data_IF_262663760943
#
_entry.id   IF_262663760943
#
_cell.length_a   1.000
_cell.length_b   1.000
_cell.length_c   1.000
_cell.angle_alpha   90.00
_cell.angle_beta   90.00
_cell.angle_gamma   90.00
#
_symmetry.space_group_name_H-M   'P 1'
#
loop_
_entity.id
_entity.type
_entity.pdbx_description
1 polymer ?
#
# COMPACT_ATOMS: atom_id res chain seq x y z
N UNK A 1 44.22 -0.35 -39.83
CA UNK A 1 44.43 1.13 -38.55
C UNK A 1 43.85 1.89 -39.97
N UNK A 2 42.23 1.97 -38.76
CA UNK A 2 40.93 3.15 -39.37
C UNK A 2 39.95 2.30 -39.63
N UNK A 3 38.55 2.70 -39.13
CA UNK A 3 38.23 3.06 -38.42
C UNK A 3 36.47 3.00 -38.71
N UNK A 4 35.85 3.70 -37.17
CA UNK A 4 34.33 3.62 -37.08
C UNK A 4 33.12 3.75 -38.16
N UNK A 5 32.00 2.83 -38.05
CA UNK A 5 30.38 2.95 -37.81
C UNK A 5 29.73 1.83 -38.49
N UNK A 6 28.38 1.25 -37.84
CA UNK A 6 27.71 0.54 -38.12
C UNK A 6 26.84 0.13 -38.62
N UNK A 7 25.65 -0.31 -39.40
CA UNK A 7 24.37 -0.30 -39.99
C UNK A 7 23.25 0.32 -38.71
N UNK A 8 22.65 1.87 -39.51
CA UNK A 8 21.54 2.36 -38.23
C UNK A 8 20.43 0.93 -38.71
N UNK A 9 19.42 1.35 -37.50
CA UNK A 9 18.32 0.56 -37.86
C UNK A 9 16.90 1.27 -37.12
N UNK A 10 16.54 2.46 -38.12
CA UNK A 10 15.99 3.40 -38.11
C UNK A 10 14.46 2.83 -37.72
N UNK A 11 14.02 2.52 -36.72
CA UNK A 11 12.24 2.36 -36.49
C UNK A 11 11.70 4.02 -36.05
N UNK A 12 10.74 4.20 -37.07
CA UNK A 12 10.18 5.32 -36.86
C UNK A 12 9.04 5.33 -36.20
N UNK A 13 9.69 6.51 -34.50
CA UNK A 13 8.56 6.76 -33.68
C UNK A 13 8.07 8.06 -34.17
N UNK A 14 6.92 8.09 -34.86
CA UNK A 14 6.14 9.70 -35.03
C UNK A 14 6.60 10.75 -33.93
N UNK A 15 6.65 11.71 -34.56
CA UNK A 15 6.93 13.13 -34.07
C UNK A 15 5.43 13.62 -32.94
N UNK A 16 6.13 13.68 -31.67
CA UNK A 16 5.26 14.85 -30.99
C UNK A 16 6.05 15.08 -29.80
N UNK A 17 6.76 15.85 -29.52
CA UNK A 17 6.92 17.01 -28.42
C UNK A 17 7.70 16.49 -27.21
N UNK A 18 9.18 16.72 -27.09
CA UNK A 18 9.35 17.28 -26.11
C UNK A 18 9.11 17.40 -24.98
N UNK A 19 8.56 16.22 -24.59
CA UNK A 19 8.92 16.34 -22.70
C UNK A 19 9.40 14.56 -22.35
N UNK A 20 10.64 14.72 -21.69
CA UNK A 20 11.35 13.68 -20.72
C UNK A 20 10.75 12.73 -19.89
N UNK A 21 9.98 12.01 -20.97
CA UNK A 21 9.59 11.18 -20.09
C UNK A 21 10.35 9.98 -18.74
N UNK A 22 10.58 10.89 -17.70
CA UNK A 22 11.62 9.80 -16.89
C UNK A 22 10.86 8.42 -16.49
N UNK A 23 11.21 7.77 -16.72
CA UNK A 23 10.82 6.29 -16.18
C UNK A 23 10.48 6.74 -15.13
N UNK A 24 9.45 5.19 -14.80
CA UNK A 24 8.78 5.30 -13.59
C UNK A 24 9.74 4.83 -12.34
N UNK A 25 9.92 5.85 -11.14
CA UNK A 25 10.99 5.46 -9.79
C UNK A 25 10.56 3.61 -9.63
N UNK A 26 11.36 3.09 -9.23
CA UNK A 26 11.46 1.09 -8.59
C UNK A 26 11.04 1.79 -7.52
N UNK A 27 9.44 2.21 -6.91
CA UNK A 27 9.61 2.10 -5.49
C UNK A 27 9.51 0.52 -4.92
N UNK A 28 10.56 0.37 -4.10
CA UNK A 28 10.80 -1.16 -3.49
C UNK A 28 9.76 -1.20 -2.25
N UNK A 29 9.49 -0.30 -1.82
CA UNK A 29 8.51 -0.15 -0.37
C UNK A 29 7.71 0.81 -0.38
N UNK A 30 6.29 0.53 0.51
CA UNK A 30 5.47 1.48 0.93
C UNK A 30 5.77 2.80 1.49
N UNK A 31 6.94 2.76 2.07
CA UNK A 31 7.68 3.59 2.81
C UNK A 31 8.30 4.61 1.48
N UNK A 32 8.54 4.25 0.43
CA UNK A 32 8.64 4.76 -0.74
C UNK A 32 7.34 5.45 -1.20
N UNK A 33 6.78 4.68 -1.16
CA UNK A 33 5.49 5.25 -1.69
C UNK A 33 4.83 6.54 -0.88
N UNK A 34 4.78 6.51 0.53
CA UNK A 34 4.72 7.56 1.41
C UNK A 34 5.46 9.06 1.47
N UNK A 35 6.57 8.87 0.32
CA UNK A 35 7.56 10.11 0.61
C UNK A 35 7.28 10.97 -0.39
N UNK A 36 6.76 11.94 -0.09
CA UNK A 36 6.25 12.90 -0.97
C UNK A 36 4.77 12.15 -2.05
N UNK A 37 4.05 12.11 -0.89
CA UNK A 37 2.57 11.16 -1.15
C UNK A 37 1.50 11.68 -2.16
N UNK A 38 1.56 13.44 -1.63
CA UNK A 38 1.04 14.35 -2.63
C UNK A 38 1.06 13.82 -4.08
N UNK A 39 2.72 13.91 -4.51
CA UNK A 39 2.68 14.56 -5.59
C UNK A 39 2.95 12.45 -6.39
N UNK A 40 3.07 11.38 -5.53
CA UNK A 40 2.94 10.22 -6.02
C UNK A 40 1.12 10.18 -6.27
N UNK A 41 0.41 10.40 -5.52
CA UNK A 41 -1.02 9.96 -6.15
C UNK A 41 -1.32 9.90 -7.08
N UNK A 42 -0.70 11.07 -7.64
CA UNK A 42 -0.90 11.77 -9.48
C UNK A 42 0.03 10.62 -10.46
N UNK A 43 1.03 10.54 -9.53
CA UNK A 43 2.00 9.73 -10.38
C UNK A 43 1.47 8.09 -11.22
N UNK A 44 2.09 7.92 -12.45
CA UNK A 44 2.13 6.56 -13.04
C UNK A 44 3.12 5.87 -12.67
N UNK A 45 2.58 4.73 -12.45
CA UNK A 45 3.65 3.45 -11.81
C UNK A 45 3.39 2.52 -12.84
N UNK A 46 4.46 1.65 -12.98
CA UNK A 46 3.91 -0.01 -13.71
C UNK A 46 4.05 -0.90 -12.32
N UNK A 47 3.82 -1.21 -11.95
CA UNK A 47 3.49 -2.44 -11.11
C UNK A 47 3.76 -3.98 -11.50
N UNK A 48 4.38 -4.85 -10.51
CA UNK A 48 3.89 -6.14 -11.08
C UNK A 48 3.14 -6.62 -11.33
N UNK A 49 2.53 -7.26 -12.61
CA UNK A 49 1.10 -7.96 -13.02
C UNK A 49 0.51 -7.02 -13.92
N UNK A 50 0.53 -5.21 -13.99
CA UNK A 50 -0.18 -4.68 -14.59
C UNK A 50 0.75 -4.83 -16.04
N UNK A 51 0.06 -4.89 -16.92
CA UNK A 51 0.39 -4.38 -18.51
C UNK A 51 0.53 -3.16 -18.52
N UNK A 52 0.34 -2.21 -18.13
CA UNK A 52 -0.23 -0.80 -18.19
C UNK A 52 0.08 -0.15 -17.27
N UNK A 53 0.77 0.96 -17.03
CA UNK A 53 1.06 2.23 -16.03
C UNK A 53 -0.57 2.59 -15.54
N UNK A 54 -0.33 2.35 -14.19
CA UNK A 54 -1.30 3.05 -13.16
C UNK A 54 -0.84 4.16 -12.06
N UNK A 55 -1.93 4.68 -12.35
CA UNK A 55 -1.86 6.22 -11.17
C UNK A 55 -2.13 5.69 -9.90
N UNK A 56 -1.20 5.98 -9.15
CA UNK A 56 -0.75 5.32 -7.16
C UNK A 56 -3.07 5.93 -6.84
N UNK A 57 -3.42 6.94 -7.06
CA UNK A 57 -4.94 6.68 -6.75
C UNK A 57 -6.19 6.16 -7.43
N UNK A 58 -5.97 5.30 -8.32
CA UNK A 58 -6.89 4.17 -8.90
C UNK A 58 -6.55 2.92 -8.95
N UNK A 59 -5.12 2.39 -7.67
CA UNK A 59 -5.06 1.47 -7.03
C UNK A 59 -5.04 0.99 -5.57
N UNK A 60 -4.84 2.54 -5.14
CA UNK A 60 -5.35 2.28 -3.48
C UNK A 60 -7.26 2.44 -2.74
N UNK A 61 -7.11 1.32 -2.24
CA UNK A 61 -8.03 0.24 -1.56
C UNK A 61 -8.11 0.73 -0.25
N UNK A 62 -9.55 1.83 -0.17
CA UNK A 62 -9.36 1.93 1.23
C UNK A 62 -10.34 0.48 1.65
N UNK A 63 -9.63 0.28 3.14
CA UNK A 63 -10.26 -1.88 3.69
C UNK A 63 -11.61 -1.51 4.15
N UNK A 64 -12.35 0.00 4.32
CA UNK A 64 -13.93 -0.04 4.58
C UNK A 64 -14.61 -0.59 3.14
N UNK A 65 -14.16 -0.80 2.30
CA UNK A 65 -14.62 -1.19 0.85
C UNK A 65 -14.09 -2.54 0.44
N UNK A 66 -13.83 -3.12 1.06
CA UNK A 66 -13.47 -4.76 1.19
C UNK A 66 -14.36 -5.44 2.12
N UNK A 67 -15.04 -6.32 1.16
CA UNK A 67 -16.04 -7.17 1.80
C UNK A 67 -15.59 -8.93 1.49
N UNK A 68 -14.83 -9.27 1.31
CA UNK A 68 -14.39 -10.44 1.07
C UNK A 68 -12.83 -10.40 1.23
N UNK A 69 -12.29 -11.99 1.32
CA UNK A 69 -10.84 -12.49 1.03
C UNK A 69 -10.59 -12.48 0.05
N UNK A 70 -9.27 -11.87 -0.28
CA UNK A 70 -8.75 -12.02 -1.98
C UNK A 70 -6.94 -12.71 -1.94
N UNK A 71 -6.73 -13.47 -2.69
CA UNK A 71 -5.23 -14.16 -2.50
C UNK A 71 -4.44 -13.01 -3.15
N UNK A 72 -4.94 -12.40 -3.98
CA UNK A 72 -4.01 -11.40 -5.55
C UNK A 72 -3.88 -10.19 -4.13
N UNK A 73 -2.53 -10.03 -3.34
CA UNK A 73 -1.82 -8.97 -2.90
C UNK A 73 -2.35 -7.84 -4.26
N UNK A 74 -2.77 -6.52 -2.77
CA UNK A 74 -3.33 -5.38 -3.06
C UNK A 74 -2.75 -3.97 -2.64
N UNK A 75 -2.65 -2.62 -3.29
CA UNK A 75 -2.72 -1.58 -2.25
C UNK A 75 -3.69 -1.10 -1.51
N UNK A 76 -3.50 -1.26 -0.22
CA UNK A 76 -4.63 -0.76 0.95
C UNK A 76 -4.25 0.40 1.64
N UNK A 77 -5.51 1.07 2.70
CA UNK A 77 -5.08 1.69 3.05
C UNK A 77 -6.09 1.81 4.23
N UNK A 78 -5.85 2.44 5.61
CA UNK A 78 -7.12 2.30 6.78
C UNK A 78 -6.80 3.03 8.06
N UNK A 79 -7.80 4.00 8.22
CA UNK A 79 -7.48 4.91 8.97
C UNK A 79 -7.87 4.10 10.45
N UNK A 80 -6.59 3.96 11.40
CA UNK A 80 -6.70 3.54 12.90
C UNK A 80 -7.57 3.27 13.82
N UNK A 81 -8.36 3.05 14.43
CA UNK A 81 -9.39 2.85 15.08
C UNK A 81 -8.90 2.64 17.02
N UNK A 82 -7.78 1.39 16.87
CA UNK A 82 -7.10 0.91 17.89
C UNK A 82 -5.95 0.39 17.54
N UNK A 83 -5.24 0.38 18.49
CA UNK A 83 -4.23 -1.25 18.17
C UNK A 83 -3.64 -1.20 19.74
N UNK A 84 -3.88 -2.96 19.41
CA UNK A 84 -3.58 -2.91 20.60
C UNK A 84 -2.31 -4.73 20.79
N UNK A 85 -0.92 -4.84 21.56
CA UNK A 85 -0.75 -6.28 21.89
C UNK A 85 -1.64 -6.72 22.56
N UNK A 86 -1.89 -8.76 21.80
CA UNK A 86 -2.73 -9.19 22.04
C UNK A 86 -1.85 -10.28 23.53
N UNK A 87 -0.97 -9.55 24.25
CA UNK A 87 -0.35 -10.00 25.47
C UNK A 87 0.60 -8.81 25.67
N UNK A 88 2.03 -9.38 26.72
CA UNK A 88 2.92 -8.49 27.37
C UNK A 88 4.35 -8.35 26.62
N UNK A 89 4.27 -9.17 26.01
CA UNK A 89 5.62 -9.41 24.88
C UNK A 89 5.56 -9.12 23.71
N UNK A 90 6.99 -8.66 23.18
CA UNK A 90 7.09 -8.20 21.84
C UNK A 90 6.84 -8.73 20.56
N UNK A 91 6.82 -10.47 20.85
CA UNK A 91 6.79 -11.40 19.81
C UNK A 91 5.29 -12.22 19.87
N UNK A 92 4.13 -11.15 20.83
CA UNK A 92 3.15 -11.34 20.78
C UNK A 92 2.59 -10.78 19.65
N UNK A 93 1.40 -10.95 19.10
CA UNK A 93 0.79 -10.22 17.92
C UNK A 93 0.22 -9.20 18.58
N UNK A 94 0.27 -7.92 17.84
CA UNK A 94 -0.13 -6.55 18.08
C UNK A 94 -1.51 -6.66 16.53
N UNK A 95 -2.56 -6.47 17.12
CA UNK A 95 -3.92 -6.30 16.14
C UNK A 95 -4.89 -4.63 16.45
N UNK A 96 -3.67 -4.32 15.21
CA UNK A 96 -4.41 -2.83 14.23
C UNK A 96 -5.42 -2.98 13.79
N UNK A 97 -6.96 -2.30 14.17
CA UNK A 97 -7.88 -2.31 13.50
C UNK A 97 -8.40 -0.97 13.40
N UNK A 98 -9.01 -1.05 11.82
CA UNK A 98 -9.54 0.01 11.08
C UNK A 98 -10.96 0.43 10.87
N UNK A 99 -11.18 1.56 10.54
CA UNK A 99 -12.49 2.51 10.31
C UNK A 99 -12.84 1.03 9.47
N UNK A 100 -13.99 0.59 9.77
CA UNK A 100 -14.74 -0.72 8.86
C UNK A 100 -16.22 -0.33 9.35
N UNK A 101 -16.86 0.31 8.32
CA UNK A 101 -17.95 0.62 8.44
C UNK A 101 -19.03 -0.93 8.11
N UNK A 102 -19.45 -1.44 9.35
CA UNK A 102 -20.76 -2.68 9.12
C UNK A 102 -22.05 -2.19 8.59
N UNK A 103 -21.67 -2.16 7.39
CA UNK A 103 -22.90 -2.37 6.65
C UNK A 103 -23.92 -3.88 6.94
N UNK A 104 -24.83 -3.52 6.92
CA UNK A 104 -26.29 -5.03 7.22
C UNK A 104 -26.11 -5.65 5.92
N UNK A 105 -26.15 -4.96 4.68
CA UNK A 105 -26.21 -5.67 3.79
C UNK A 105 -25.11 -5.91 3.19
N UNK A 106 -23.88 -5.64 3.60
CA UNK A 106 -22.48 -6.26 3.39
C UNK A 106 -22.19 -6.94 4.55
N UNK A 107 -22.99 -8.61 4.11
CA UNK A 107 -23.15 -9.40 4.78
C UNK A 107 -21.28 -10.90 4.60
N UNK A 108 -20.72 -10.82 6.08
CA UNK A 108 -20.27 -11.93 6.58
C UNK A 108 -18.73 -11.09 7.58
N UNK A 109 -17.97 -10.26 7.06
CA UNK A 109 -17.62 -9.56 8.04
C UNK A 109 -17.31 -8.46 8.98
N UNK A 110 -17.09 -8.81 10.23
CA UNK A 110 -17.45 -7.83 11.54
C UNK A 110 -16.61 -6.53 11.57
N UNK A 111 -15.24 -6.50 11.33
CA UNK A 111 -14.17 -6.18 11.04
C UNK A 111 -12.67 -5.96 10.44
N UNK A 112 -11.89 -5.18 10.15
CA UNK A 112 -10.69 -5.27 9.30
C UNK A 112 -9.39 -4.94 10.47
N UNK A 113 -8.88 -5.68 10.18
CA UNK A 113 -7.31 -5.64 11.06
C UNK A 113 -6.06 -5.42 10.21
N UNK A 114 -4.94 -5.20 10.92
CA UNK A 114 -3.63 -5.68 10.59
C UNK A 114 -3.37 -6.56 11.99
N UNK A 115 -2.80 -7.73 11.37
CA UNK A 115 -2.19 -9.01 12.16
C UNK A 115 -0.19 -9.27 12.32
N UNK A 116 0.11 -8.65 13.19
CA UNK A 116 1.40 -8.86 12.84
C UNK A 116 2.19 -8.85 14.45
N UNK A 117 3.23 -9.18 14.49
CA UNK A 117 4.09 -9.02 15.28
C UNK A 117 4.46 -7.74 16.38
N UNK A 118 4.23 -7.63 18.19
CA UNK A 118 4.11 -6.44 18.31
C UNK A 118 5.34 -5.43 17.72
N UNK A 119 6.36 -6.14 18.14
CA UNK A 119 8.00 -5.87 18.08
C UNK A 119 7.97 -5.30 16.69
N UNK A 120 7.54 -6.06 15.42
CA UNK A 120 7.03 -5.28 13.75
C UNK A 120 6.25 -4.37 13.51
N UNK A 121 5.73 -4.17 14.38
CA UNK A 121 4.58 -2.58 13.87
C UNK A 121 5.07 -1.56 14.69
N UNK A 122 5.66 -2.00 16.40
CA UNK A 122 6.17 -0.82 16.87
C UNK A 122 7.43 0.01 16.05
N UNK A 123 8.41 -0.96 15.39
CA UNK A 123 9.03 -0.64 14.52
C UNK A 123 9.09 0.17 13.69
N UNK A 124 7.70 0.02 12.69
CA UNK A 124 6.82 1.07 11.88
C UNK A 124 5.99 2.41 12.29
N UNK A 125 6.99 2.01 13.88
CA UNK A 125 6.01 3.74 14.40
C UNK A 125 4.44 3.07 14.94
N UNK A 126 4.21 1.98 14.61
CA UNK A 126 2.47 1.46 15.09
C UNK A 126 2.77 1.11 16.64
N UNK A 127 1.69 1.49 17.00
CA UNK A 127 1.04 1.32 18.67
C UNK A 127 -0.22 1.85 19.64
N UNK A 128 -0.28 1.89 20.73
CA UNK A 128 -1.78 1.88 21.40
C UNK A 128 -1.60 3.49 20.65
N UNK A 129 -1.35 4.42 20.89
CA UNK A 129 -1.28 5.72 20.40
C UNK A 129 -1.66 6.34 18.74
N UNK A 130 -1.31 4.81 18.50
CA UNK A 130 -1.80 5.21 16.52
C UNK A 130 -3.27 5.75 16.08
N UNK A 131 -4.36 5.34 17.29
CA UNK A 131 -5.63 6.02 16.59
C UNK A 131 -5.72 7.14 15.95
N UNK A 132 -6.03 7.52 14.95
CA UNK A 132 -6.63 7.94 13.74
C UNK A 132 -5.31 8.52 12.93
N UNK A 133 -4.47 7.19 12.85
CA UNK A 133 -3.30 7.63 12.09
C UNK A 133 -3.62 6.53 10.80
N UNK A 134 -3.40 6.91 9.54
CA UNK A 134 -3.21 6.03 8.39
C UNK A 134 -1.97 5.28 8.04
N UNK A 135 -2.41 4.16 7.89
CA UNK A 135 -1.47 2.56 7.67
C UNK A 135 -1.72 2.75 5.43
N UNK A 136 -0.97 2.40 5.26
CA UNK A 136 -0.76 2.12 3.84
C UNK A 136 0.21 0.44 3.98
N UNK A 137 -0.82 -0.50 3.37
CA UNK A 137 -0.54 -1.91 3.43
C UNK A 137 -0.07 -2.59 1.94
N UNK A 138 0.51 -3.11 1.58
CA UNK A 138 0.82 -4.13 0.42
C UNK A 138 0.49 -5.86 0.26
N UNK A 139 -0.66 -6.17 0.05
CA UNK A 139 -0.72 -7.50 1.03
C UNK A 139 -1.86 -8.34 0.32
N UNK A 140 -2.36 -9.57 0.78
CA UNK A 140 -3.30 -10.27 1.04
C UNK A 140 -4.35 -10.13 1.33
N UNK A 141 -5.30 -10.41 1.93
CA UNK A 141 -7.01 -10.20 2.61
C UNK A 141 -7.32 -11.58 3.03
N UNK A 142 -7.15 -11.71 4.30
CA UNK A 142 -7.58 -13.35 4.52
C UNK A 142 -8.81 -13.01 5.26
N UNK A 143 -8.92 -14.17 6.13
CA UNK A 143 -10.27 -14.30 7.39
C UNK A 143 -9.34 -14.55 8.04
N UNK A 144 -9.89 -13.34 9.28
CA UNK A 144 -9.25 -13.68 11.00
C UNK A 144 -10.75 -13.88 11.85
N UNK A 145 -11.02 -15.08 12.41
CA UNK A 145 -12.50 -14.98 12.81
C UNK A 145 -13.55 -14.63 12.11
N UNK A 146 -14.28 -13.77 12.66
CA UNK A 146 -15.61 -13.35 11.83
C UNK A 146 -15.12 -12.17 11.04
N UNK A 147 -13.94 -11.63 11.21
CA UNK A 147 -13.73 -10.41 10.70
C UNK A 147 -11.92 -10.71 9.62
N UNK A 148 -12.18 -9.17 8.48
CA UNK A 148 -10.36 -9.63 7.54
C UNK A 148 -9.70 -9.29 8.08
N UNK A 149 -8.57 -9.25 7.50
CA UNK A 149 -7.17 -9.26 7.97
C UNK A 149 -5.73 -9.20 6.94
N UNK A 150 -5.48 -8.33 7.01
CA UNK A 150 -3.92 -7.96 6.50
C UNK A 150 -2.97 -8.63 7.39
N UNK A 151 -2.13 -9.79 6.95
CA UNK A 151 -1.00 -10.22 8.03
C UNK A 151 0.14 -11.01 7.30
N UNK A 152 1.23 -11.58 7.81
CA UNK A 152 2.28 -11.91 7.02
C UNK A 152 3.24 -10.99 6.29
N UNK A 153 3.07 -9.62 6.51
CA UNK A 153 4.01 -8.19 6.10
C UNK A 153 5.02 -8.95 6.22
N UNK A 154 5.83 -8.26 5.33
CA UNK A 154 7.30 -7.95 5.23
C UNK A 154 7.66 -6.79 5.59
N UNK A 155 9.03 -6.01 5.69
CA UNK A 155 9.71 -5.12 6.43
C UNK A 155 9.36 -3.70 4.99
N UNK A 156 9.11 -4.35 3.81
CA UNK A 156 8.82 -3.07 2.42
C UNK A 156 7.40 -3.05 2.74
N UNK A 157 6.42 -3.70 2.93
CA UNK A 157 5.06 -3.94 2.42
C UNK A 157 4.43 -3.24 3.88
N UNK A 158 4.71 -2.49 4.66
CA UNK A 158 3.73 -1.49 4.93
C UNK A 158 4.56 0.06 5.78
N UNK A 159 3.32 1.09 6.27
CA UNK A 159 4.07 2.50 6.47
C UNK A 159 3.20 2.95 7.30
N UNK A 160 3.32 3.73 8.06
CA UNK A 160 2.61 4.82 8.19
C UNK A 160 2.64 5.80 7.36
N UNK A 161 1.57 6.52 6.70
CA UNK A 161 1.22 8.03 5.92
C UNK A 161 1.99 9.09 7.19
N UNK A 162 2.71 9.65 6.71
CA UNK A 162 2.95 11.05 7.30
C UNK A 162 2.09 11.96 7.46
N UNK A 163 2.09 12.68 8.88
CA UNK A 163 0.38 13.59 9.19
C UNK A 163 0.39 14.65 8.53
N UNK A 164 1.21 15.06 7.70
CA UNK A 164 0.67 16.05 6.78
C UNK A 164 0.10 15.69 5.36
N UNK A 165 0.09 14.37 5.00
CA UNK A 165 -0.51 13.69 4.05
C UNK A 165 -1.85 13.33 4.60
N UNK A 166 -2.19 13.08 5.69
CA UNK A 166 -3.08 11.97 5.87
C UNK A 166 -4.45 12.51 5.36
N UNK A 167 -4.94 13.68 5.37
CA UNK A 167 -6.26 14.82 4.72
C UNK A 167 -5.93 14.30 3.27
N UNK A 168 -5.14 13.87 2.33
CA UNK A 168 -5.59 13.68 1.28
C UNK A 168 -6.30 12.62 0.69
N UNK A 169 -6.11 11.49 1.98
CA UNK A 169 -7.63 10.04 2.09
C UNK A 169 -8.75 10.09 3.10
N UNK A 170 -9.99 9.63 2.32
CA UNK A 170 -10.95 10.02 2.74
C UNK A 170 -10.90 9.41 4.25
#
# INVERSE_FOLDING_TARGET
MEDRNGPLSAVPIGRHNGQVLNLPSKIKTIRGICTNFEENLIKYFFLPGFQYAVQLQDILINVDAVDSEDEIPKLYYGKVISSKNMGMHSYNYRMTYFEYTRDLKRRESVDFCLKLKSSFQEEKGISDDSTGRIILMFGKVTASGLGLCIEDLGWGELSLLPKKYESLLP
#
